data_IF_108609881318
#
_entry.id   IF_108609881318
#
_cell.length_a   1.000
_cell.length_b   1.000
_cell.length_c   1.000
_cell.angle_alpha   90.00
_cell.angle_beta   90.00
_cell.angle_gamma   90.00
#
_symmetry.space_group_name_H-M   'P 1'
#
loop_
_entity.id
_entity.type
_entity.pdbx_description
1 polymer ?
#
# COMPACT_ATOMS: atom_id res chain seq x y z
N UNK A 1 8.01 2.85 -2.81
CA UNK A 1 8.33 2.24 -4.38
C UNK A 1 7.60 0.43 -4.42
N UNK A 2 8.75 -0.27 -3.38
CA UNK A 2 8.35 -1.83 -3.45
C UNK A 2 6.78 -1.81 -2.76
N UNK A 3 6.43 -1.23 -1.87
CA UNK A 3 4.89 -1.61 -1.24
C UNK A 3 3.96 -1.05 -2.58
N UNK A 4 2.70 -1.75 -3.23
CA UNK A 4 2.08 -1.75 -3.88
C UNK A 4 1.37 -0.80 -4.14
N UNK A 5 0.18 -0.84 -2.89
CA UNK A 5 -0.48 0.34 -2.45
C UNK A 5 0.10 1.95 -2.61
N UNK A 6 1.16 2.03 -1.51
CA UNK A 6 1.96 3.25 -2.42
C UNK A 6 2.32 3.65 -3.39
N UNK A 7 3.07 2.58 -4.26
CA UNK A 7 3.62 2.20 -5.72
C UNK A 7 2.87 2.92 -6.85
N UNK A 8 1.22 2.31 -6.64
CA UNK A 8 0.26 3.01 -7.56
C UNK A 8 -0.31 4.49 -8.07
N UNK A 9 0.75 4.67 -6.33
CA UNK A 9 -0.02 6.33 -6.65
C UNK A 9 1.09 7.43 -6.28
N UNK A 10 2.50 6.71 -6.58
CA UNK A 10 4.06 7.16 -6.98
C UNK A 10 4.41 7.29 -8.14
N UNK A 11 3.52 7.27 -9.08
CA UNK A 11 3.88 7.04 -10.68
C UNK A 11 4.60 8.05 -11.55
N UNK A 12 4.55 9.36 -10.76
CA UNK A 12 5.09 10.87 -11.38
C UNK A 12 6.73 10.85 -10.93
N UNK A 13 7.64 11.33 -12.35
CA UNK A 13 8.44 11.09 -12.09
C UNK A 13 8.94 12.33 -11.34
N UNK A 14 7.89 13.54 -11.22
CA UNK A 14 8.53 14.57 -10.35
C UNK A 14 7.92 14.19 -8.93
N UNK A 15 7.31 13.45 -8.54
CA UNK A 15 6.95 12.62 -7.34
C UNK A 15 8.22 11.96 -6.39
N UNK A 16 9.01 10.92 -7.28
CA UNK A 16 10.05 10.13 -7.06
C UNK A 16 11.35 10.37 -6.66
N UNK A 17 11.58 11.73 -7.63
CA UNK A 17 12.74 12.70 -7.34
C UNK A 17 12.65 13.66 -5.92
N UNK A 18 11.45 14.41 -6.06
CA UNK A 18 11.33 14.93 -4.31
C UNK A 18 11.52 14.04 -3.46
N UNK A 19 10.76 12.82 -3.76
CA UNK A 19 10.56 11.86 -2.02
C UNK A 19 12.83 11.22 -2.22
N UNK A 20 13.38 11.11 -3.09
CA UNK A 20 14.59 10.94 -3.40
C UNK A 20 15.47 11.79 -2.32
N UNK A 21 14.94 13.14 -1.96
CA UNK A 21 15.37 13.88 -1.22
C UNK A 21 14.72 13.54 0.25
N UNK A 22 13.75 12.46 0.43
CA UNK A 22 13.63 12.22 2.10
C UNK A 22 14.94 11.45 2.20
N UNK A 23 14.47 11.61 3.59
CA UNK A 23 16.00 11.08 4.70
C UNK A 23 15.45 10.29 5.23
N UNK A 24 14.28 9.67 6.18
CA UNK A 24 13.87 9.50 7.32
C UNK A 24 12.34 9.33 7.23
N UNK A 25 11.44 8.81 7.93
CA UNK A 25 9.86 8.97 7.98
C UNK A 25 9.85 8.34 9.61
N UNK A 26 9.53 9.05 10.69
CA UNK A 26 9.91 9.13 12.48
C UNK A 26 8.46 9.07 12.22
N UNK A 27 7.90 7.66 13.18
CA UNK A 27 6.53 7.55 13.87
C UNK A 27 6.65 8.30 15.07
N UNK A 28 5.86 8.98 15.63
CA UNK A 28 5.52 9.62 16.89
C UNK A 28 4.28 9.03 17.13
N UNK A 29 4.14 8.02 18.56
CA UNK A 29 2.94 7.22 18.84
C UNK A 29 3.59 7.32 20.23
N UNK A 30 2.01 7.48 21.19
CA UNK A 30 1.91 7.32 22.71
C UNK A 30 2.04 5.94 22.64
N UNK A 31 3.01 5.03 23.84
CA UNK A 31 2.93 3.89 24.21
C UNK A 31 1.81 3.08 24.84
N UNK A 32 0.67 3.95 25.75
CA UNK A 32 -0.03 3.95 26.42
C UNK A 32 -1.70 3.78 25.58
N UNK A 33 -1.21 4.54 24.47
CA UNK A 33 -2.49 5.19 23.45
C UNK A 33 -2.05 4.86 22.59
N UNK A 34 -2.04 4.15 21.34
CA UNK A 34 -1.72 3.91 20.28
C UNK A 34 -2.38 4.33 19.13
N UNK A 35 -3.56 4.57 19.39
CA UNK A 35 -5.11 5.22 18.28
C UNK A 35 -4.53 6.80 18.05
N UNK A 36 -3.84 8.05 18.48
CA UNK A 36 -3.14 8.75 17.84
C UNK A 36 -2.04 8.52 17.04
N UNK A 37 -1.50 9.30 16.32
CA UNK A 37 -0.04 8.97 15.86
C UNK A 37 0.45 10.11 14.86
N UNK A 38 1.52 10.59 14.66
CA UNK A 38 2.23 11.35 13.71
C UNK A 38 3.30 10.88 13.28
N UNK A 39 3.21 11.02 11.41
CA UNK A 39 4.17 10.74 10.86
C UNK A 39 5.13 11.60 10.33
N UNK A 40 6.75 12.01 10.88
CA UNK A 40 7.18 13.05 10.28
C UNK A 40 8.28 12.48 9.48
N UNK A 41 7.75 13.46 7.91
CA UNK A 41 8.94 13.23 6.75
C UNK A 41 10.01 13.88 6.98
N UNK A 42 11.16 13.55 7.22
CA UNK A 42 12.53 14.26 7.14
C UNK A 42 12.85 14.43 5.67
N UNK A 43 13.10 15.56 5.49
CA UNK A 43 14.10 15.79 3.80
C UNK A 43 15.37 16.71 3.96
N UNK A 44 16.38 16.25 3.31
CA UNK A 44 17.39 17.06 3.02
C UNK A 44 17.01 18.31 2.17
N UNK A 45 18.11 18.71 2.08
CA UNK A 45 17.73 20.28 1.34
C UNK A 45 17.40 19.99 -0.65
N UNK A 46 16.40 20.42 -0.40
CA UNK A 46 16.31 20.11 -2.15
C UNK A 46 15.52 20.99 -2.63
N UNK A 47 14.84 20.98 -4.40
CA UNK A 47 14.90 21.77 -5.31
C UNK A 47 13.43 22.30 -4.82
N UNK A 48 12.53 22.04 -4.20
CA UNK A 48 11.38 21.65 -4.20
C UNK A 48 10.47 22.83 -3.65
N UNK A 49 11.08 22.02 -2.30
CA UNK A 49 10.28 23.44 -0.58
C UNK A 49 11.68 23.56 0.48
N UNK A 50 11.51 24.34 1.11
CA UNK A 50 12.36 24.81 2.01
C UNK A 50 12.51 23.71 3.63
N UNK A 51 10.96 22.93 3.60
CA UNK A 51 10.68 22.17 4.81
C UNK A 51 12.04 21.32 5.26
N UNK A 52 12.42 21.26 5.92
CA UNK A 52 13.28 20.22 6.92
C UNK A 52 12.62 18.57 6.95
N UNK A 53 11.54 19.24 7.65
CA UNK A 53 10.14 18.33 8.10
C UNK A 53 9.20 18.33 7.96
N UNK A 54 8.50 17.63 7.51
CA UNK A 54 6.73 18.22 7.34
C UNK A 54 6.15 16.96 7.52
N UNK A 55 5.28 16.69 8.04
CA UNK A 55 4.08 15.76 9.31
C UNK A 55 3.21 15.52 9.20
N UNK A 56 2.47 14.51 9.22
CA UNK A 56 1.06 14.14 8.92
C UNK A 56 0.67 13.90 10.54
N UNK A 57 -0.62 14.06 11.16
CA UNK A 57 -1.09 14.12 11.91
C UNK A 57 -2.47 14.19 11.93
N UNK A 58 -2.61 12.34 13.23
CA UNK A 58 -3.91 11.68 13.19
C UNK A 58 -4.23 11.80 14.49
N UNK A 59 -4.98 12.41 14.73
CA UNK A 59 -5.45 12.76 16.13
C UNK A 59 -6.92 12.16 16.99
N UNK A 60 -7.18 11.84 18.59
CA UNK A 60 -8.25 10.79 18.52
C UNK A 60 -9.51 12.17 18.24
N UNK A 61 -10.79 12.38 18.14
CA UNK A 61 -11.97 13.15 17.92
C UNK A 61 -11.94 13.99 19.22
N UNK A 62 -12.81 14.85 19.15
CA UNK A 62 -13.39 15.92 20.31
C UNK A 62 -13.74 15.47 21.58
N UNK A 63 -14.66 14.31 21.26
CA UNK A 63 -14.92 13.44 22.26
C UNK A 63 -14.95 12.11 22.50
N UNK A 64 -13.94 11.71 22.04
CA UNK A 64 -12.94 10.81 22.47
C UNK A 64 -11.83 10.44 23.65
N UNK A 65 -11.87 10.35 24.87
CA UNK A 65 -10.56 10.05 25.80
C UNK A 65 -9.52 9.30 25.23
N UNK A 66 -8.29 9.90 26.18
CA UNK A 66 -7.36 9.06 25.48
C UNK A 66 -7.09 7.72 26.38
N UNK A 67 -6.64 6.73 26.07
CA UNK A 67 -6.30 5.21 26.99
C UNK A 67 -5.34 5.81 27.73
N UNK A 68 -4.89 5.26 28.75
CA UNK A 68 -4.10 5.71 30.16
C UNK A 68 -3.95 4.18 30.85
N UNK A 69 -4.78 3.70 30.95
CA UNK A 69 -3.92 2.34 31.20
C UNK A 69 -3.28 1.21 30.24
N UNK A 70 -2.82 0.10 30.81
CA UNK A 70 -1.89 -1.12 29.99
C UNK A 70 -2.75 -1.93 29.93
N UNK A 71 -3.78 -2.01 30.25
CA UNK A 71 -4.70 -3.04 29.52
C UNK A 71 -5.57 -2.66 28.33
N UNK A 72 -6.31 -3.87 27.95
CA UNK A 72 -7.03 -3.24 26.43
C UNK A 72 -8.01 -3.38 27.11
N UNK A 73 -8.69 -1.89 26.44
CA UNK A 73 -10.11 -1.18 26.99
C UNK A 73 -11.00 -1.35 25.88
N UNK A 74 -12.50 -1.58 26.47
CA UNK A 74 -13.47 -2.27 24.98
C UNK A 74 -13.60 -1.08 24.12
N UNK A 75 -13.26 0.16 24.61
CA UNK A 75 -12.63 1.38 23.93
C UNK A 75 -11.78 1.08 22.76
N UNK A 76 -10.76 0.60 23.19
CA UNK A 76 -9.39 0.36 22.45
C UNK A 76 -9.94 -0.88 21.28
N UNK A 77 -10.75 -1.76 21.62
CA UNK A 77 -10.64 -3.23 20.74
C UNK A 77 -11.83 -2.38 19.74
N UNK A 78 -12.96 -1.68 20.37
CA UNK A 78 -13.66 -1.51 18.99
C UNK A 78 -13.43 -0.42 18.44
N UNK A 79 -12.31 0.46 18.45
CA UNK A 79 -11.85 1.65 18.04
C UNK A 79 -12.03 1.29 16.57
N UNK A 80 -12.79 2.60 15.84
CA UNK A 80 -12.29 3.10 14.30
C UNK A 80 -11.35 3.66 13.94
N UNK A 81 -10.56 3.36 12.98
CA UNK A 81 -9.09 4.06 12.74
C UNK A 81 -9.98 4.84 11.99
N UNK A 82 -11.03 5.26 10.97
CA UNK A 82 -11.32 6.33 10.30
C UNK A 82 -12.10 7.02 11.31
N UNK A 83 -12.29 7.21 12.32
CA UNK A 83 -12.33 7.99 13.19
C UNK A 83 -11.35 9.43 13.55
N UNK A 84 -10.09 8.66 13.29
CA UNK A 84 -9.04 9.67 13.61
C UNK A 84 -9.36 10.71 13.11
N UNK A 85 -9.10 12.00 13.77
CA UNK A 85 -9.33 13.06 13.11
C UNK A 85 -7.21 13.56 12.41
N UNK A 86 -7.56 14.29 10.81
CA UNK A 86 -6.29 13.95 10.01
C UNK A 86 -6.15 15.46 10.12
N UNK A 87 -5.33 15.69 10.42
CA UNK A 87 -4.85 17.41 9.67
C UNK A 87 -3.55 17.53 8.92
N UNK A 88 -4.04 18.70 7.90
CA UNK A 88 -3.19 19.35 7.05
C UNK A 88 -1.92 19.66 7.27
N UNK A 89 -0.91 19.28 7.13
CA UNK A 89 0.61 20.07 6.67
C UNK A 89 0.68 21.19 5.54
N UNK A 90 1.78 22.40 6.48
CA UNK A 90 1.58 23.08 5.01
C UNK A 90 2.71 22.61 4.29
N UNK A 91 3.27 23.04 3.26
CA UNK A 91 4.50 22.63 2.13
C UNK A 91 4.74 24.45 1.93
N UNK A 92 6.24 24.93 2.20
CA UNK A 92 7.05 25.75 2.08
C UNK A 92 7.52 25.76 0.63
N UNK A 93 6.42 25.73 -0.49
CA UNK A 93 7.30 25.43 -1.83
C UNK A 93 7.85 26.73 -2.37
N UNK A 94 9.06 26.07 -3.10
CA UNK A 94 10.08 27.45 -3.57
C UNK A 94 9.01 27.60 -4.94
N UNK A 95 9.76 28.89 -5.39
CA UNK A 95 8.71 29.79 -6.40
C UNK A 95 8.66 28.80 -7.25
N UNK A 96 7.46 28.63 -8.44
CA UNK A 96 6.94 27.85 -9.50
C UNK A 96 7.55 25.92 -8.97
N UNK A 97 7.44 25.68 -8.03
CA UNK A 97 7.71 24.60 -7.44
C UNK A 97 6.62 23.89 -6.63
N UNK A 98 5.93 24.58 -6.68
CA UNK A 98 4.12 24.22 -5.75
C UNK A 98 3.70 22.98 -6.65
N UNK A 99 3.74 21.59 -6.29
CA UNK A 99 3.86 20.17 -7.27
C UNK A 99 2.34 20.47 -7.11
N UNK A 100 1.63 20.45 -5.90
CA UNK A 100 -0.08 20.55 -5.44
C UNK A 100 -1.08 21.32 -6.76
N UNK A 101 0.18 22.58 -7.23
CA UNK A 101 -0.56 23.33 -8.27
C UNK A 101 -0.36 22.80 -9.79
N UNK A 102 0.82 22.10 -9.72
CA UNK A 102 1.14 21.52 -11.07
C UNK A 102 0.63 20.52 -11.26
N UNK A 103 0.80 19.57 -10.57
CA UNK A 103 -0.35 18.15 -10.93
C UNK A 103 -1.38 18.18 -10.07
N UNK A 104 -2.52 19.04 -10.21
CA UNK A 104 -3.83 18.71 -9.46
C UNK A 104 -4.35 17.48 -9.10
N UNK A 105 -4.74 16.86 -8.41
CA UNK A 105 -5.70 15.90 -8.00
C UNK A 105 -7.54 15.98 -8.82
N UNK A 106 -7.34 15.35 -9.42
CA UNK A 106 -8.99 15.29 -10.46
C UNK A 106 -9.69 13.94 -9.76
N UNK A 107 -11.25 14.09 -9.51
CA UNK A 107 -11.81 13.24 -9.27
C UNK A 107 -12.97 12.93 -10.43
N UNK A 108 -12.84 12.38 -10.87
CA UNK A 108 -14.64 11.52 -11.57
C UNK A 108 -15.31 11.53 -11.18
N UNK A 109 -15.95 13.08 -11.67
CA UNK A 109 -17.50 13.92 -10.92
C UNK A 109 -16.98 15.24 -10.85
N UNK A 110 -16.23 16.16 -10.86
CA UNK A 110 -16.01 17.52 -10.48
C UNK A 110 -16.30 17.88 -12.08
N UNK A 111 -16.18 17.32 -12.99
CA UNK A 111 -16.38 17.56 -14.54
C UNK A 111 -17.75 17.57 -14.69
N UNK A 112 -18.81 17.02 -14.02
CA UNK A 112 -20.13 16.73 -14.25
C UNK A 112 -20.53 17.20 -13.17
N UNK A 113 -21.33 18.18 -12.84
CA UNK A 113 -22.08 19.31 -12.12
C UNK A 113 -23.12 17.80 -11.27
N UNK A 114 -23.40 17.78 -10.06
CA UNK A 114 -24.32 16.66 -9.58
C UNK A 114 -24.06 15.72 -9.47
N UNK A 115 -22.88 14.89 -8.63
CA UNK A 115 -23.36 13.65 -8.12
C UNK A 115 -22.85 13.17 -6.59
N UNK A 116 -23.77 12.67 -6.27
CA UNK A 116 -23.19 12.64 -4.89
C UNK A 116 -21.74 11.65 -4.77
N UNK A 117 -21.19 11.70 -3.60
CA UNK A 117 -19.55 10.85 -3.13
C UNK A 117 -19.96 9.36 -3.60
N UNK A 118 -20.40 9.27 -4.24
CA UNK A 118 -20.76 7.36 -4.45
C UNK A 118 -19.14 6.61 -4.38
N UNK A 119 -20.11 5.96 -3.55
CA UNK A 119 -18.86 4.87 -2.90
C UNK A 119 -17.54 4.62 -3.15
N UNK A 120 -16.29 4.41 -2.34
CA UNK A 120 -15.10 4.40 -2.65
C UNK A 120 -15.11 2.56 -2.93
N UNK A 121 -15.50 1.99 -2.88
CA UNK A 121 -15.56 0.51 -2.75
C UNK A 121 -15.41 -0.23 -4.09
N UNK A 122 -15.22 0.83 -5.50
CA UNK A 122 -14.63 0.10 -6.52
C UNK A 122 -13.42 1.28 -6.69
N UNK A 123 -12.83 1.79 -5.79
CA UNK A 123 -11.38 2.30 -5.47
C UNK A 123 -11.88 3.99 -6.12
N UNK A 124 -10.32 4.46 -6.28
CA UNK A 124 -10.21 6.02 -7.02
C UNK A 124 -10.51 6.30 -7.96
N UNK A 125 -11.61 6.80 -8.77
CA UNK A 125 -11.84 6.57 -10.50
C UNK A 125 -11.24 8.19 -10.81
N UNK A 126 -10.05 8.36 -11.08
CA UNK A 126 -9.58 10.20 -11.45
C UNK A 126 -8.11 9.65 -11.50
N UNK A 127 -7.89 11.07 -11.77
CA UNK A 127 -6.06 11.78 -11.73
C UNK A 127 -5.70 11.76 -10.02
N UNK A 128 -5.05 10.64 -9.22
CA UNK A 128 -4.77 11.02 -7.73
C UNK A 128 -3.64 12.40 -7.84
N UNK A 129 -3.35 12.95 -8.95
CA UNK A 129 -2.54 14.30 -8.80
C UNK A 129 -0.98 13.66 -8.64
N UNK A 130 -0.49 14.98 -7.87
CA UNK A 130 0.61 14.48 -7.13
C UNK A 130 0.47 13.71 -5.35
N UNK A 131 1.74 13.09 -5.33
CA UNK A 131 1.70 12.24 -3.65
C UNK A 131 1.82 13.55 -2.57
N UNK A 132 2.46 14.89 -2.75
CA UNK A 132 2.13 15.84 -2.13
C UNK A 132 0.98 16.44 -1.77
N UNK A 133 -0.37 16.07 -2.25
CA UNK A 133 -1.71 16.11 -1.51
C UNK A 133 -1.68 15.62 -0.79
N UNK A 134 -0.75 14.32 -0.13
CA UNK A 134 -1.06 13.83 1.56
C UNK A 134 -0.96 14.55 2.20
N UNK A 135 0.48 15.43 2.35
CA UNK A 135 0.37 16.36 3.09
C UNK A 135 -0.55 17.68 3.54
N UNK A 136 -1.00 18.48 2.10
CA UNK A 136 -2.02 19.02 2.47
C UNK A 136 -3.62 18.76 3.07
N UNK A 137 -4.24 17.44 2.83
CA UNK A 137 -5.45 17.59 2.21
C UNK A 137 -5.59 17.14 3.68
N UNK A 138 -7.06 17.20 3.81
CA UNK A 138 -7.72 16.59 5.78
C UNK A 138 -8.15 15.43 5.74
N UNK A 139 -7.93 14.87 4.85
CA UNK A 139 -8.29 13.37 4.40
C UNK A 139 -7.29 12.17 3.99
N UNK A 140 -6.80 11.34 4.32
CA UNK A 140 -5.65 10.46 4.06
C UNK A 140 -6.70 9.27 2.92
N UNK A 141 -7.30 10.01 1.80
CA UNK A 141 -7.87 9.18 0.61
C UNK A 141 -7.24 7.69 0.40
N UNK A 142 -5.89 7.66 0.16
CA UNK A 142 -5.08 6.59 0.06
C UNK A 142 -4.65 5.70 1.00
N UNK A 143 -4.67 5.89 2.50
CA UNK A 143 -4.34 4.84 3.94
C UNK A 143 -3.40 5.16 3.68
N UNK A 144 -2.67 5.80 3.63
CA UNK A 144 -1.13 6.24 3.07
C UNK A 144 -0.74 6.04 4.67
N UNK A 145 -1.27 6.96 5.78
CA UNK A 145 -1.04 7.01 6.63
C UNK A 145 -0.72 5.47 7.66
N UNK A 146 -1.46 4.79 7.26
CA UNK A 146 -1.73 3.62 7.80
C UNK A 146 -0.77 2.14 7.31
N UNK A 147 -0.67 2.91 6.35
CA UNK A 147 -0.01 1.75 5.21
C UNK A 147 1.32 1.75 5.61
N UNK A 148 1.99 3.03 6.00
CA UNK A 148 3.27 3.84 6.12
C UNK A 148 3.58 3.01 7.33
N UNK A 149 2.70 3.28 8.83
CA UNK A 149 2.64 3.01 10.16
C UNK A 149 3.00 1.68 10.36
N UNK A 150 1.75 0.65 9.43
CA UNK A 150 1.82 -0.26 10.29
C UNK A 150 2.01 -1.75 9.00
N UNK A 151 2.60 -1.29 8.08
CA UNK A 151 3.11 -2.04 6.55
C UNK A 151 4.81 -1.87 7.13
N UNK A 152 5.03 -0.56 6.30
CA UNK A 152 6.27 0.05 5.87
C UNK A 152 7.29 0.17 6.86
N UNK A 153 6.82 0.85 8.07
CA UNK A 153 7.89 1.32 9.47
C UNK A 153 8.26 0.21 9.74
N UNK A 154 7.46 -0.94 9.91
CA UNK A 154 7.93 -1.97 11.07
C UNK A 154 8.72 -3.13 9.88
N UNK A 155 9.02 -2.97 9.07
CA UNK A 155 10.05 -3.56 8.19
C UNK A 155 10.68 -2.83 7.03
N UNK A 156 10.94 -1.68 7.16
CA UNK A 156 11.31 -0.84 6.47
C UNK A 156 12.75 -1.50 5.55
N UNK A 157 13.18 -1.94 5.86
CA UNK A 157 14.18 -2.92 5.04
C UNK A 157 14.31 -3.82 4.08
N UNK A 158 12.90 -4.27 4.81
CA UNK A 158 12.51 -5.47 3.62
C UNK A 158 11.79 -4.50 2.45
N UNK A 159 11.11 -3.61 2.83
CA UNK A 159 10.93 -2.77 1.74
C UNK A 159 12.04 -2.54 0.86
N UNK A 160 13.07 -1.77 1.33
CA UNK A 160 13.62 -1.28 0.92
C UNK A 160 14.51 -2.40 -0.36
N UNK A 161 14.89 -3.20 -0.07
CA UNK A 161 14.99 -4.69 -0.43
C UNK A 161 14.09 -5.27 -1.40
N UNK A 162 13.31 -5.11 -1.59
CA UNK A 162 11.95 -5.25 -2.42
C UNK A 162 11.54 -6.80 -1.84
N UNK A 163 11.50 -7.00 -0.75
CA UNK A 163 11.19 -8.00 -0.10
C UNK A 163 9.57 -7.99 0.69
N UNK A 164 9.65 -6.87 1.36
CA UNK A 164 8.26 -6.51 2.13
C UNK A 164 7.23 -6.93 1.31
N UNK A 165 7.32 -6.87 0.12
CA UNK A 165 5.88 -7.33 -0.92
C UNK A 165 5.61 -9.00 -0.74
N UNK A 166 6.51 -9.58 -0.27
CA UNK A 166 6.36 -11.29 -0.43
C UNK A 166 6.22 -11.63 0.98
N UNK A 167 6.92 -10.59 2.05
CA UNK A 167 6.01 -10.72 3.34
C UNK A 167 4.35 -10.50 3.38
N UNK A 168 3.81 -9.81 2.78
CA UNK A 168 2.52 -9.40 3.08
C UNK A 168 1.39 -10.48 2.18
N UNK A 169 2.50 -10.69 1.14
CA UNK A 169 1.60 -12.20 0.43
C UNK A 169 1.28 -13.32 1.30
N UNK A 170 2.82 -13.71 2.03
CA UNK A 170 3.17 -14.63 2.70
C UNK A 170 1.79 -14.83 3.85
N UNK A 171 1.47 -13.27 4.36
CA UNK A 171 0.47 -13.96 5.32
C UNK A 171 -0.80 -13.82 4.68
N UNK A 172 -1.30 -13.70 3.39
CA UNK A 172 -2.37 -13.90 2.98
C UNK A 172 -2.94 -15.54 2.12
N UNK A 173 -1.91 -16.19 2.10
CA UNK A 173 -1.55 -17.11 1.58
C UNK A 173 -1.51 -18.78 2.62
N UNK A 174 -1.55 -18.10 3.67
CA UNK A 174 -1.86 -19.19 5.00
C UNK A 174 -2.95 -19.87 5.17
N UNK A 175 -4.41 -19.50 4.76
CA UNK A 175 -5.55 -19.79 4.77
C UNK A 175 -5.98 -21.05 3.02
N UNK A 176 -5.56 -22.22 3.38
CA UNK A 176 -6.11 -23.21 2.74
C UNK A 176 -5.87 -24.04 1.46
N UNK A 177 -4.30 -24.72 1.74
CA UNK A 177 -3.49 -25.82 1.09
C UNK A 177 -4.36 -27.09 2.03
N UNK A 178 -5.97 -27.47 2.24
CA UNK A 178 -6.09 -29.14 2.39
C UNK A 178 -6.63 -29.58 1.08
N UNK A 179 -5.82 -30.13 0.35
CA UNK A 179 -6.41 -30.93 -0.48
C UNK A 179 -5.29 -32.29 -0.91
N UNK A 180 -5.88 -33.37 -0.87
CA UNK A 180 -5.52 -34.24 -1.39
C UNK A 180 -5.22 -35.70 -0.37
N UNK A 181 -6.42 -35.79 0.36
CA UNK A 181 -6.18 -37.90 1.00
C UNK A 181 -6.04 -38.78 -0.55
N UNK A 182 -5.55 -39.34 -0.12
CA UNK A 182 -4.58 -40.59 -0.85
C UNK A 182 -5.20 -41.59 -0.51
N UNK A 183 -6.53 -42.17 -1.69
CA UNK A 183 -6.71 -43.51 -1.29
C UNK A 183 -6.61 -44.39 -2.59
N UNK A 184 -5.27 -45.35 -2.40
CA UNK A 184 -4.96 -46.12 -2.95
C UNK A 184 -5.75 -47.51 -3.04
N UNK A 185 -6.00 -48.03 -4.33
CA UNK A 185 -6.42 -48.92 -4.72
C UNK A 185 -5.68 -49.35 -5.71
N UNK A 186 -5.63 -50.84 -5.78
CA UNK A 186 -4.46 -51.98 -6.30
C UNK A 186 -5.23 -52.51 -7.12
N UNK A 187 -4.65 -53.08 -7.62
CA UNK A 187 -4.25 -54.69 -8.58
C UNK A 187 -5.71 -54.91 -9.23
N UNK A 188 -5.72 -54.96 -10.61
CA UNK A 188 -5.80 -55.99 -11.51
C UNK A 188 -4.94 -56.06 -12.95
N UNK A 189 -3.91 -56.91 -12.88
CA UNK A 189 -3.45 -57.21 -14.06
C UNK A 189 -3.45 -58.22 -14.94
N UNK A 190 -4.56 -58.24 -16.49
CA UNK A 190 -4.61 -59.22 -16.77
C UNK A 190 -3.71 -59.67 -18.01
N UNK A 191 -2.90 -60.89 -17.82
CA UNK A 191 -1.53 -60.95 -18.62
C UNK A 191 -1.77 -62.28 -19.99
N UNK A 192 -2.87 -62.19 -20.74
CA UNK A 192 -2.90 -63.08 -22.01
C UNK A 192 -3.38 -62.54 -23.44
N UNK A 193 -2.41 -61.89 -24.37
CA UNK A 193 -1.92 -62.35 -25.68
C UNK A 193 -0.76 -61.34 -25.98
N UNK A 194 -0.05 -62.39 -26.82
CA UNK A 194 1.49 -61.72 -27.42
C UNK A 194 0.65 -61.42 -28.57
N UNK A 195 1.51 -60.68 -29.48
CA UNK A 195 2.88 -60.10 -30.46
C UNK A 195 2.06 -59.61 -31.62
N UNK A 196 2.56 -58.59 -32.55
CA UNK A 196 3.94 -58.12 -32.66
C UNK A 196 4.07 -56.24 -33.28
N UNK A 197 4.92 -55.79 -32.71
CA UNK A 197 5.55 -55.07 -33.01
C UNK A 197 5.51 -54.93 -34.91
N UNK A 198 5.08 -53.50 -35.53
CA UNK A 198 5.45 -53.07 -36.93
C UNK A 198 6.17 -51.20 -36.94
N UNK A 199 7.06 -51.03 -36.76
CA UNK A 199 8.33 -50.83 -37.48
C UNK A 199 7.94 -49.12 -37.81
N UNK A 200 8.77 -47.77 -37.41
CA UNK A 200 8.73 -46.51 -37.54
C UNK A 200 9.24 -46.42 -38.89
N UNK A 201 8.99 -45.23 -39.39
CA UNK A 201 9.92 -44.38 -40.71
C UNK A 201 9.89 -42.90 -40.24
N UNK A 202 10.98 -42.87 -40.01
CA UNK A 202 11.70 -41.44 -39.95
C UNK A 202 12.06 -41.14 -41.56
N UNK A 203 10.87 -39.70 -41.83
CA UNK A 203 12.04 -39.37 -43.27
C UNK A 203 12.52 -37.53 -42.75
N UNK A 204 13.55 -37.62 -42.45
CA UNK A 204 14.14 -36.66 -42.22
C UNK A 204 14.65 -35.69 -44.11
N UNK A 205 14.47 -34.45 -44.56
CA UNK A 205 14.97 -33.82 -45.23
C UNK A 205 14.41 -32.59 -45.83
N UNK A 206 15.51 -31.50 -45.39
CA UNK A 206 15.47 -30.19 -45.45
C UNK A 206 15.90 -30.27 -47.19
N UNK A 207 15.31 -28.98 -47.86
CA UNK A 207 16.06 -28.24 -49.31
C UNK A 207 15.58 -26.99 -49.80
N UNK A 208 15.99 -25.91 -49.55
CA UNK A 208 16.54 -24.81 -49.74
C UNK A 208 14.81 -23.76 -50.11
#
# INVERSE_FOLDING_TARGET
MSHEAVAAHLTAKVDQHALSFLQDIELKQDVNDFRPFELVFHFKENPYFTNKSISKKYSLGPDTKPVTGEDVSEELAEFDEDSLVVEPSTIDWKPNQDLTAQFPRKMQGEAAGNGEADDLEDGFEGDPGTFFWYFVEKMDMFNFGFILKDDILPDAFAYFDGRGAANAADMLDSEDEDDEEDDEDDDEIDLENEKPKKKRKVCRDGCC
#
